data_IF_810367925173
#
_entry.id   IF_810367925173
#
_cell.length_a   1.000
_cell.length_b   1.000
_cell.length_c   1.000
_cell.angle_alpha   90.00
_cell.angle_beta   90.00
_cell.angle_gamma   90.00
#
_symmetry.space_group_name_H-M   'P 1'
#
loop_
_entity.id
_entity.type
_entity.pdbx_description
1 polymer ?
#
# COMPACT_ATOMS: atom_id res chain seq x y z
N UNK A 1 5.34 14.74 -48.91
CA UNK A 1 4.53 13.87 -48.71
C UNK A 1 4.14 13.90 -47.03
N UNK A 2 2.89 13.11 -46.94
CA UNK A 2 2.35 13.20 -45.56
C UNK A 2 2.96 12.44 -44.36
N UNK A 3 3.62 12.76 -43.31
CA UNK A 3 4.26 12.20 -42.34
C UNK A 3 3.15 11.22 -41.13
N UNK A 4 3.29 10.59 -41.05
CA UNK A 4 2.41 9.77 -40.09
C UNK A 4 3.41 8.93 -38.94
N UNK A 5 3.08 8.99 -37.57
CA UNK A 5 3.39 8.88 -36.34
C UNK A 5 2.38 8.03 -35.70
N UNK A 6 2.77 6.54 -35.27
CA UNK A 6 1.66 6.04 -34.29
C UNK A 6 2.28 6.47 -32.81
N UNK A 7 0.98 6.48 -32.00
CA UNK A 7 1.18 6.49 -30.41
C UNK A 7 0.32 5.95 -29.70
N UNK A 8 1.31 5.12 -28.81
CA UNK A 8 0.62 4.09 -27.78
C UNK A 8 0.30 4.59 -26.28
N UNK A 9 0.11 5.56 -25.97
CA UNK A 9 0.16 5.30 -24.79
C UNK A 9 -1.07 4.30 -24.00
N UNK A 10 -0.41 3.76 -22.49
CA UNK A 10 -1.13 3.18 -22.00
C UNK A 10 -1.67 3.51 -20.09
N UNK A 11 -2.74 3.41 -20.17
CA UNK A 11 -3.04 4.32 -19.45
C UNK A 11 -4.00 2.96 -18.21
N UNK A 12 -3.33 3.60 -17.12
CA UNK A 12 -3.75 2.68 -15.83
C UNK A 12 -5.47 2.67 -14.80
N UNK A 13 -6.14 2.49 -16.22
CA UNK A 13 -7.45 2.63 -16.14
C UNK A 13 -8.20 1.51 -17.36
N UNK A 14 -9.08 0.20 -16.43
CA UNK A 14 -9.63 -0.64 -17.64
C UNK A 14 -10.75 -0.52 -17.01
N UNK A 15 -11.85 -0.02 -16.21
CA UNK A 15 -12.99 -1.11 -15.43
C UNK A 15 -13.88 0.81 -15.47
N UNK A 16 -13.33 1.84 -15.23
CA UNK A 16 -14.66 3.11 -15.31
C UNK A 16 -14.22 3.51 -17.18
N UNK A 17 -15.51 2.99 -17.99
CA UNK A 17 -16.01 3.15 -18.66
C UNK A 17 -16.04 5.31 -19.05
N UNK A 18 -16.26 6.33 -18.04
CA UNK A 18 -16.31 7.75 -18.38
C UNK A 18 -15.06 7.97 -18.26
N UNK A 19 -13.73 7.48 -17.65
CA UNK A 19 -12.80 7.59 -17.95
C UNK A 19 -12.24 6.90 -18.80
N UNK A 20 -12.19 6.02 -19.41
CA UNK A 20 -11.81 5.75 -20.89
C UNK A 20 -12.54 6.00 -21.65
N UNK A 21 -13.46 6.92 -22.07
CA UNK A 21 -14.33 7.30 -23.15
C UNK A 21 -13.60 8.71 -23.09
N UNK A 22 -13.75 9.38 -21.72
CA UNK A 22 -12.71 10.50 -21.47
C UNK A 22 -11.86 10.95 -21.81
N UNK A 23 -10.72 10.25 -21.71
CA UNK A 23 -9.24 9.96 -22.92
C UNK A 23 -9.37 9.30 -24.15
N UNK A 24 -10.06 8.89 -24.76
CA UNK A 24 -10.38 8.44 -25.87
C UNK A 24 -10.84 10.10 -26.68
N UNK A 25 -11.55 10.64 -25.80
CA UNK A 25 -12.06 12.05 -26.39
C UNK A 25 -11.05 13.02 -26.91
N UNK A 26 -10.46 13.18 -25.32
CA UNK A 26 -9.07 14.21 -25.47
C UNK A 26 -8.25 13.78 -27.11
N UNK A 27 -8.15 12.64 -27.13
CA UNK A 27 -7.56 12.19 -28.46
C UNK A 27 -7.91 12.33 -29.58
N UNK A 28 -9.32 11.69 -29.75
CA UNK A 28 -10.29 12.51 -30.80
C UNK A 28 -10.37 14.03 -31.17
N UNK A 29 -10.81 14.48 -30.23
CA UNK A 29 -10.91 16.09 -30.48
C UNK A 29 -9.40 16.56 -30.58
N UNK A 30 -8.45 16.45 -30.94
CA UNK A 30 -7.59 16.83 -30.95
C UNK A 30 -7.14 17.02 -32.49
N UNK A 31 -6.91 18.11 -32.93
CA UNK A 31 -6.65 18.36 -34.47
C UNK A 31 -5.32 17.74 -35.23
N UNK A 32 -5.58 16.82 -36.41
CA UNK A 32 -4.68 16.17 -36.89
C UNK A 32 -3.92 14.73 -36.43
N UNK A 33 -5.16 14.52 -35.23
CA UNK A 33 -5.03 12.94 -34.43
C UNK A 33 -6.04 11.84 -35.22
N UNK A 34 -5.65 11.06 -35.10
CA UNK A 34 -7.27 9.99 -35.61
C UNK A 34 -6.81 9.03 -34.48
N UNK A 35 -8.10 8.67 -33.82
CA UNK A 35 -7.85 7.37 -32.97
C UNK A 35 -7.95 6.38 -33.25
N UNK A 36 -7.38 5.70 -33.60
CA UNK A 36 -7.56 3.99 -34.18
C UNK A 36 -8.16 2.80 -33.47
N UNK A 37 -7.72 2.91 -32.24
CA UNK A 37 -8.14 1.15 -31.68
C UNK A 37 -8.21 2.31 -29.68
N UNK A 38 -9.17 1.40 -28.80
CA UNK A 38 -9.05 1.98 -27.13
C UNK A 38 -9.14 0.01 -26.91
N UNK A 39 -7.72 -0.39 -26.55
CA UNK A 39 -8.19 -1.83 -25.98
C UNK A 39 -8.03 -2.03 -24.39
N UNK A 40 -9.33 -1.61 -23.68
CA UNK A 40 -9.28 -1.84 -22.18
C UNK A 40 -9.60 -3.38 -21.93
N UNK A 41 -8.71 -3.72 -20.73
CA UNK A 41 -8.44 -5.11 -20.38
C UNK A 41 -8.67 -4.71 -18.54
N UNK A 42 -10.19 -5.26 -18.70
CA UNK A 42 -10.45 -4.95 -17.33
C UNK A 42 -10.08 -5.68 -15.93
N UNK A 43 -9.16 -7.20 -16.50
CA UNK A 43 -8.47 -7.73 -14.89
C UNK A 43 -7.11 -7.20 -15.31
N UNK A 44 -6.37 -6.43 -16.22
CA UNK A 44 -5.25 -5.66 -16.20
C UNK A 44 -5.11 -4.26 -15.82
N UNK A 45 -6.60 -3.73 -15.25
CA UNK A 45 -6.94 -2.63 -14.98
C UNK A 45 -5.87 -1.74 -15.69
N UNK A 46 -5.95 -1.93 -17.23
CA UNK A 46 -4.90 -0.78 -18.38
C UNK A 46 -5.96 -0.82 -19.39
N UNK A 47 -5.95 0.57 -19.88
CA UNK A 47 -6.36 0.48 -21.37
C UNK A 47 -4.87 0.91 -22.39
N UNK A 48 -5.13 0.35 -23.35
CA UNK A 48 -4.05 1.17 -24.19
C UNK A 48 -4.71 1.73 -25.62
N UNK A 49 -4.52 3.01 -25.77
CA UNK A 49 -5.34 3.65 -27.16
C UNK A 49 -4.36 3.54 -28.20
N UNK A 50 -4.94 3.73 -29.59
CA UNK A 50 -3.64 3.83 -30.60
C UNK A 50 -3.92 5.05 -31.44
N UNK A 51 -3.35 5.83 -31.88
CA UNK A 51 -3.79 6.98 -32.55
C UNK A 51 -2.40 7.15 -33.62
N UNK A 52 -3.17 7.88 -34.70
CA UNK A 52 -1.77 7.91 -35.89
C UNK A 52 -2.60 9.44 -36.08
N UNK A 53 -0.63 10.48 -36.16
CA UNK A 53 -0.96 12.09 -36.52
C UNK A 53 0.10 12.42 -37.44
N UNK A 54 0.21 13.98 -37.64
CA UNK A 54 1.41 14.09 -37.80
C UNK A 54 2.41 14.01 -36.17
N UNK A 55 3.71 14.43 -36.44
CA UNK A 55 4.98 14.34 -35.41
C UNK A 55 4.15 15.55 -34.55
N UNK A 56 3.90 16.97 -34.58
CA UNK A 56 3.52 17.55 -33.76
C UNK A 56 1.98 17.42 -33.12
N UNK A 57 0.93 17.15 -34.15
CA UNK A 57 0.03 16.67 -33.76
C UNK A 57 -0.16 15.41 -32.79
N UNK A 58 0.32 14.30 -32.71
CA UNK A 58 0.41 13.30 -32.03
C UNK A 58 1.05 13.27 -30.58
N UNK A 59 1.80 14.35 -30.50
CA UNK A 59 2.61 15.16 -29.27
C UNK A 59 1.44 15.58 -28.26
N UNK A 60 0.51 16.66 -29.10
CA UNK A 60 -0.52 17.57 -28.53
C UNK A 60 -1.74 16.44 -27.81
N UNK A 61 -2.09 15.61 -28.65
CA UNK A 61 -3.15 14.20 -28.45
C UNK A 61 -3.00 13.46 -27.35
N UNK A 62 -1.48 13.20 -27.06
CA UNK A 62 -1.02 12.76 -26.32
C UNK A 62 -0.55 13.59 -24.77
N UNK A 63 -0.50 14.70 -24.64
CA UNK A 63 -0.87 15.29 -23.87
C UNK A 63 -2.04 16.10 -23.33
N UNK A 64 -2.56 16.46 -24.20
CA UNK A 64 -4.28 16.35 -23.90
C UNK A 64 -5.18 15.17 -23.08
N UNK A 65 -4.52 13.84 -23.62
CA UNK A 65 -4.99 12.46 -23.18
C UNK A 65 -4.39 12.61 -21.64
N UNK A 66 -3.29 12.99 -21.56
CA UNK A 66 -2.39 12.98 -20.40
C UNK A 66 -2.80 13.73 -18.87
N UNK A 67 -2.92 14.79 -19.30
CA UNK A 67 -4.00 15.87 -18.86
C UNK A 67 -5.32 15.89 -17.92
N UNK A 68 -5.97 14.95 -19.16
CA UNK A 68 -7.23 14.22 -18.18
C UNK A 68 -7.21 13.16 -17.63
N UNK A 69 -6.17 11.91 -17.96
CA UNK A 69 -6.00 11.06 -16.76
C UNK A 69 -5.71 11.91 -15.52
N UNK A 70 -4.62 12.81 -15.81
CA UNK A 70 -3.89 13.57 -14.75
C UNK A 70 -5.36 14.20 -13.48
N UNK A 71 -6.44 14.20 -14.07
CA UNK A 71 -7.62 14.49 -13.02
C UNK A 71 -8.57 13.90 -12.69
N UNK A 72 -8.31 12.25 -13.01
CA UNK A 72 -9.35 11.33 -13.17
C UNK A 72 -9.16 10.08 -12.56
N UNK A 73 -7.42 10.00 -12.97
CA UNK A 73 -6.73 8.91 -12.22
C UNK A 73 -6.12 9.31 -10.90
N UNK A 74 -6.68 8.09 -10.03
CA UNK A 74 -5.98 7.97 -8.98
C UNK A 74 -5.25 7.06 -8.46
N UNK A 75 -3.69 7.50 -8.60
CA UNK A 75 -2.89 6.17 -8.34
C UNK A 75 -2.91 5.56 -6.78
N UNK A 76 -3.58 6.03 -5.98
CA UNK A 76 -3.45 5.63 -3.93
C UNK A 76 -4.55 4.84 -4.55
N UNK A 77 -5.72 4.54 -5.29
CA UNK A 77 -6.77 3.50 -5.14
C UNK A 77 -6.46 2.81 -6.26
N UNK A 78 -5.53 2.76 -7.56
CA UNK A 78 -5.72 1.73 -8.34
C UNK A 78 -5.06 0.34 -8.14
N UNK A 79 -5.20 -0.65 -8.63
CA UNK A 79 -4.56 -1.84 -8.52
C UNK A 79 -5.17 -2.86 -9.73
N UNK A 80 -3.92 -3.13 -10.34
CA UNK A 80 -4.39 -4.43 -11.73
C UNK A 80 -3.30 -5.30 -11.44
N UNK A 81 -3.65 -6.45 -12.35
CA UNK A 81 -2.50 -7.82 -12.43
C UNK A 81 -1.46 -7.31 -13.30
N UNK A 82 -1.64 -6.54 -14.37
CA UNK A 82 -0.43 -5.47 -14.92
C UNK A 82 0.47 -4.67 -14.38
N UNK A 83 1.86 -5.16 -14.45
CA UNK A 83 2.85 -4.05 -13.76
C UNK A 83 2.76 -2.56 -14.23
N UNK A 84 2.42 -1.69 -13.16
CA UNK A 84 2.05 -0.23 -13.55
C UNK A 84 2.88 0.83 -12.81
N UNK A 85 3.55 1.98 -13.56
CA UNK A 85 4.37 2.79 -12.34
C UNK A 85 3.58 3.95 -12.57
N UNK A 86 2.57 3.97 -13.02
CA UNK A 86 1.72 5.89 -12.92
C UNK A 86 0.46 6.24 -13.93
N UNK A 87 -0.08 6.70 -13.68
CA UNK A 87 -1.56 7.10 -14.04
C UNK A 87 -1.36 6.66 -15.93
N UNK A 88 -0.62 7.48 -16.05
CA UNK A 88 -0.12 6.98 -17.64
C UNK A 88 1.67 6.44 -17.84
N UNK A 89 1.47 5.21 -17.77
CA UNK A 89 2.33 4.44 -17.76
C UNK A 89 3.67 3.84 -18.34
N UNK A 90 3.39 4.31 -20.32
CA UNK A 90 3.75 4.53 -20.79
C UNK A 90 3.59 5.47 -22.56
N UNK A 91 4.02 6.20 -23.02
CA UNK A 91 3.66 6.80 -23.90
C UNK A 91 4.76 6.60 -25.23
N UNK A 92 4.97 5.44 -26.27
CA UNK A 92 5.78 5.27 -27.01
C UNK A 92 5.41 5.98 -28.35
N UNK A 93 6.26 6.34 -29.21
CA UNK A 93 6.22 6.85 -30.54
C UNK A 93 7.04 6.11 -31.52
N UNK A 94 6.46 5.84 -32.53
CA UNK A 94 6.57 4.45 -33.46
C UNK A 94 6.44 5.21 -34.73
N UNK A 95 7.15 5.07 -35.43
CA UNK A 95 7.87 6.19 -37.30
C UNK A 95 6.71 4.87 -37.85
N UNK A 96 5.46 5.60 -38.83
CA UNK A 96 4.82 4.58 -39.41
C UNK A 96 5.02 4.72 -40.91
N UNK A 97 4.96 6.23 -41.50
CA UNK A 97 5.22 6.53 -42.97
C UNK A 97 5.97 8.22 -42.94
N UNK A 98 7.11 8.09 -43.66
CA UNK A 98 7.47 9.35 -43.97
C UNK A 98 8.53 9.82 -42.72
N UNK A 99 8.52 9.05 -41.79
CA UNK A 99 9.15 9.66 -40.53
C UNK A 99 10.17 8.65 -40.32
N UNK A 100 11.61 9.59 -39.76
CA UNK A 100 12.41 8.68 -39.37
C UNK A 100 12.83 8.48 -37.46
N UNK A 101 13.62 7.51 -37.55
CA UNK A 101 13.48 7.41 -35.83
C UNK A 101 13.98 8.89 -34.76
N UNK A 102 14.53 9.42 -35.82
CA UNK A 102 15.43 10.60 -34.95
C UNK A 102 13.99 11.84 -34.68
N UNK A 103 12.99 11.58 -35.59
CA UNK A 103 11.58 12.36 -35.40
C UNK A 103 10.78 11.70 -34.26
N UNK A 104 10.86 10.36 -34.12
CA UNK A 104 10.12 9.83 -33.32
C UNK A 104 10.60 10.02 -31.56
N UNK A 105 11.96 10.10 -31.38
CA UNK A 105 13.33 10.68 -30.63
C UNK A 105 12.73 11.86 -30.37
N UNK A 106 12.91 12.79 -31.35
CA UNK A 106 12.06 14.44 -30.88
C UNK A 106 10.94 14.49 -29.89
N UNK A 107 9.64 13.73 -30.98
CA UNK A 107 8.34 13.77 -30.22
C UNK A 107 8.61 13.48 -28.84
N UNK A 108 9.14 11.88 -28.75
CA UNK A 108 9.02 11.88 -27.14
C UNK A 108 10.23 12.38 -26.14
N UNK A 109 10.62 13.55 -26.80
CA UNK A 109 11.65 14.41 -25.68
C UNK A 109 11.30 15.55 -25.63
N UNK A 110 10.23 16.23 -26.92
CA UNK A 110 9.27 17.37 -26.22
C UNK A 110 7.86 16.95 -25.68
N UNK A 111 7.52 15.95 -26.05
CA UNK A 111 6.25 15.37 -25.11
C UNK A 111 6.61 14.84 -23.57
N UNK A 112 8.09 14.13 -23.39
CA UNK A 112 8.40 14.33 -21.60
C UNK A 112 8.97 15.44 -20.95
N UNK A 113 9.26 16.91 -21.93
CA UNK A 113 9.61 17.62 -21.55
C UNK A 113 8.00 18.86 -21.30
N UNK A 114 7.36 18.74 -21.90
CA UNK A 114 6.16 19.51 -21.97
C UNK A 114 5.57 18.63 -20.65
N UNK A 115 4.90 17.78 -20.49
CA UNK A 115 4.19 16.99 -19.74
C UNK A 115 4.94 17.27 -17.83
N UNK A 116 6.13 16.85 -18.12
CA UNK A 116 6.82 17.16 -16.61
C UNK A 116 7.26 18.41 -16.34
N UNK A 117 6.50 19.82 -17.02
CA UNK A 117 6.57 21.06 -16.71
C UNK A 117 5.33 21.56 -16.51
N UNK A 118 4.33 20.92 -17.34
CA UNK A 118 3.20 21.34 -17.16
C UNK A 118 2.12 20.55 -15.69
N UNK A 119 2.41 19.43 -15.21
CA UNK A 119 2.04 18.19 -14.58
C UNK A 119 2.69 18.40 -13.56
N UNK A 120 3.83 18.73 -13.46
CA UNK A 120 4.75 18.49 -11.88
C UNK A 120 5.71 17.18 -11.80
N UNK A 121 5.44 16.41 -12.88
CA UNK A 121 5.57 14.50 -12.70
C UNK A 121 6.77 14.33 -12.89
N UNK A 122 7.63 13.42 -12.67
CA UNK A 122 9.17 12.86 -13.11
C UNK A 122 8.45 12.10 -14.37
N UNK A 123 9.19 11.86 -15.30
CA UNK A 123 9.41 11.20 -16.60
C UNK A 123 10.48 10.87 -16.82
N UNK A 124 10.50 9.57 -17.46
CA UNK A 124 11.85 8.76 -17.76
C UNK A 124 11.99 8.79 -19.50
N UNK A 125 12.49 9.14 -20.09
CA UNK A 125 12.87 8.48 -21.70
C UNK A 125 13.09 7.53 -21.65
N UNK A 126 12.73 6.12 -22.25
CA UNK A 126 12.66 4.95 -22.37
C UNK A 126 13.10 4.55 -24.05
N UNK A 127 13.72 3.17 -24.57
CA UNK A 127 13.93 3.13 -25.54
C UNK A 127 14.88 3.11 -26.39
N UNK A 128 14.77 3.53 -27.81
CA UNK A 128 15.87 4.61 -28.69
C UNK A 128 15.84 6.19 -27.94
N UNK A 129 15.05 6.40 -27.41
CA UNK A 129 14.99 7.78 -26.72
C UNK A 129 15.77 7.99 -24.99
N UNK A 130 16.62 6.56 -25.03
CA UNK A 130 17.09 6.53 -23.39
C UNK A 130 17.91 7.28 -23.66
N UNK A 131 18.64 7.93 -22.32
CA UNK A 131 19.82 8.89 -22.79
C UNK A 131 20.90 7.56 -21.55
N UNK A 132 20.29 7.03 -20.76
CA UNK A 132 21.22 5.77 -19.81
C UNK A 132 20.61 4.14 -20.14
N UNK A 133 21.74 3.72 -20.27
CA UNK A 133 21.71 2.06 -21.04
C UNK A 133 20.59 1.40 -20.24
N UNK A 134 20.66 1.63 -18.72
CA UNK A 134 19.82 1.10 -17.68
C UNK A 134 18.56 1.65 -17.62
N UNK A 135 18.05 2.72 -18.68
CA UNK A 135 17.01 3.35 -19.31
C UNK A 135 16.01 2.62 -20.58
N UNK A 136 17.08 1.75 -21.53
CA UNK A 136 16.16 1.10 -22.56
C UNK A 136 15.40 0.28 -22.06
N UNK A 137 15.79 -1.05 -21.56
CA UNK A 137 14.89 -1.93 -20.77
C UNK A 137 13.60 -1.10 -19.93
N UNK A 138 12.06 -1.32 -20.67
CA UNK A 138 11.34 -0.89 -19.78
C UNK A 138 10.80 -1.56 -18.40
N UNK A 139 10.81 -3.08 -18.26
CA UNK A 139 10.78 -3.63 -17.24
C UNK A 139 11.93 -3.28 -16.10
N UNK A 140 13.11 -2.93 -16.97
CA UNK A 140 14.14 -1.69 -15.78
C UNK A 140 13.89 -0.85 -15.19
N UNK A 141 12.98 -0.14 -15.74
CA UNK A 141 12.31 1.05 -15.20
C UNK A 141 11.24 1.08 -14.27
N UNK A 142 10.32 0.11 -14.53
CA UNK A 142 9.38 -0.55 -13.94
C UNK A 142 9.50 -1.05 -12.94
N UNK A 143 10.51 -1.97 -12.24
CA UNK A 143 11.17 -2.57 -11.21
C UNK A 143 10.50 -1.82 -10.16
N UNK A 144 9.43 -2.67 -9.05
CA UNK A 144 9.22 -2.27 -8.04
C UNK A 144 7.85 -1.38 -8.13
N UNK A 145 7.61 -1.51 -9.83
CA UNK A 145 6.17 -0.61 -10.07
C UNK A 145 5.74 0.69 -9.74
N UNK A 146 4.72 1.28 -8.68
CA UNK A 146 4.35 2.62 -8.65
C UNK A 146 4.56 2.89 -6.68
N UNK A 147 4.88 1.56 -5.97
CA UNK A 147 5.15 1.42 -4.70
C UNK A 147 6.57 1.61 -4.54
N UNK A 148 7.35 1.41 -5.58
CA UNK A 148 9.23 1.88 -5.30
C UNK A 148 9.27 3.05 -6.16
N UNK A 149 7.79 3.73 -6.21
CA UNK A 149 8.47 5.47 -7.03
C UNK A 149 9.33 6.39 -5.71
N UNK A 150 8.50 6.44 -4.72
CA UNK A 150 9.24 7.14 -3.81
C UNK A 150 10.62 7.23 -3.35
N UNK A 151 11.03 5.70 -3.42
CA UNK A 151 12.68 5.63 -3.26
C UNK A 151 13.10 6.14 -4.01
N UNK A 152 13.08 5.52 -5.40
CA UNK A 152 13.87 6.12 -6.54
C UNK A 152 13.72 7.37 -7.02
N UNK A 153 12.53 8.24 -6.97
CA UNK A 153 12.61 9.53 -6.65
C UNK A 153 13.72 10.63 -6.03
N UNK A 154 13.84 9.86 -4.58
CA UNK A 154 14.62 10.28 -3.49
C UNK A 154 16.22 10.05 -4.27
N UNK A 155 16.38 9.03 -4.38
CA UNK A 155 17.72 8.07 -4.96
C UNK A 155 18.34 8.98 -6.17
N UNK A 156 17.33 9.81 -6.90
CA UNK A 156 17.73 10.00 -8.33
C UNK A 156 17.61 11.25 -8.89
N UNK A 157 16.94 12.36 -7.92
CA UNK A 157 16.86 13.43 -7.56
C UNK A 157 18.56 14.35 -6.66
N UNK A 158 18.73 13.23 -6.18
CA UNK A 158 19.94 13.94 -5.79
C UNK A 158 19.71 14.74 -4.76
N UNK A 159 18.77 14.27 -3.97
CA UNK A 159 18.00 15.00 -2.80
C UNK A 159 19.25 14.43 -1.31
N UNK A 160 19.68 13.16 -1.73
CA UNK A 160 20.89 12.93 -0.67
C UNK A 160 22.02 13.65 -0.76
N UNK A 161 22.05 14.63 -1.31
CA UNK A 161 23.19 15.34 -1.37
C UNK A 161 23.05 16.71 -1.08
N UNK A 162 22.39 17.28 -0.13
CA UNK A 162 21.81 18.51 0.07
C UNK A 162 21.11 18.73 1.88
N UNK A 163 20.33 17.84 1.87
CA UNK A 163 20.67 17.23 3.14
C UNK A 163 20.11 15.44 3.74
N UNK A 164 20.18 14.63 4.28
CA UNK A 164 19.72 13.62 4.16
C UNK A 164 18.52 13.06 4.47
N UNK A 165 17.53 12.65 3.27
CA UNK A 165 15.97 12.70 3.42
C UNK A 165 15.60 11.84 4.33
N UNK A 166 15.13 11.62 5.40
CA UNK A 166 14.62 11.21 6.27
C UNK A 166 13.54 10.61 6.14
N UNK A 167 13.06 9.13 5.59
CA UNK A 167 11.68 8.77 5.22
C UNK A 167 10.96 9.19 6.08
N UNK A 168 11.09 8.64 7.30
CA UNK A 168 10.29 9.00 8.63
C UNK A 168 9.56 10.39 9.09
N UNK A 169 10.15 11.47 8.37
CA UNK A 169 10.00 12.64 8.08
C UNK A 169 9.58 13.38 7.14
N UNK A 170 9.38 12.54 6.12
CA UNK A 170 8.34 13.27 4.72
C UNK A 170 8.06 12.06 3.74
N UNK A 171 7.70 10.91 4.45
CA UNK A 171 6.38 10.20 3.88
C UNK A 171 5.44 10.33 4.68
N UNK A 172 4.14 10.54 4.00
CA UNK A 172 3.09 11.21 5.22
C UNK A 172 2.42 10.03 5.84
N UNK A 173 2.62 8.20 4.62
CA UNK A 173 2.33 7.33 6.19
C UNK A 173 3.53 6.97 7.17
N UNK A 174 4.38 7.50 6.65
CA UNK A 174 5.92 7.18 7.73
C UNK A 174 5.86 8.46 8.77
N UNK A 175 5.11 9.22 8.56
CA UNK A 175 5.09 10.21 9.53
C UNK A 175 3.36 9.86 10.74
N UNK A 176 2.94 9.45 9.77
CA UNK A 176 1.74 8.55 10.59
C UNK A 176 1.78 7.68 11.78
N UNK A 177 2.78 6.47 10.88
CA UNK A 177 3.02 5.66 11.63
C UNK A 177 4.07 5.70 12.73
N UNK A 178 4.97 6.89 12.46
CA UNK A 178 6.34 7.18 13.38
C UNK A 178 5.52 8.30 14.68
N UNK A 179 4.28 8.72 14.19
CA UNK A 179 3.24 9.22 14.91
C UNK A 179 3.09 7.94 16.11
N UNK A 180 2.70 6.42 15.55
CA UNK A 180 2.16 5.35 16.65
C UNK A 180 3.61 4.53 17.11
N UNK A 181 4.58 5.42 17.54
CA UNK A 181 5.75 4.81 18.47
C UNK A 181 5.47 4.70 19.77
N UNK A 182 5.11 4.07 20.43
CA UNK A 182 5.39 2.86 21.49
C UNK A 182 5.42 1.76 20.55
N UNK A 183 6.92 1.54 19.88
CA UNK A 183 7.05 0.63 19.61
C UNK A 183 7.02 -0.98 19.58
N UNK A 184 6.38 -1.55 18.92
CA UNK A 184 5.40 -2.90 19.20
C UNK A 184 7.13 -4.20 19.33
N UNK A 185 6.61 -5.40 20.17
CA UNK A 185 7.61 -6.22 20.65
C UNK A 185 8.53 -6.28 18.94
N UNK A 186 7.92 -6.13 17.98
CA UNK A 186 8.54 -6.24 16.43
C UNK A 186 9.88 -5.42 16.06
N UNK A 187 9.70 -3.93 17.16
CA UNK A 187 10.59 -3.00 16.76
C UNK A 187 12.21 -3.63 17.54
N UNK A 188 11.48 -4.05 18.48
CA UNK A 188 12.50 -4.36 19.51
C UNK A 188 14.14 -5.64 18.88
N UNK A 189 14.64 -5.38 19.61
CA UNK A 189 15.92 -6.31 19.39
C UNK A 189 16.33 -7.62 19.28
N UNK A 190 16.30 -8.41 18.45
CA UNK A 190 16.16 -9.66 19.00
C UNK A 190 15.95 -10.32 19.67
N UNK A 191 17.69 -9.72 20.72
CA UNK A 191 18.34 -9.75 21.94
C UNK A 191 16.85 -9.71 23.28
N UNK A 192 16.24 -8.26 23.14
CA UNK A 192 15.42 -7.64 23.72
C UNK A 192 13.52 -8.64 24.17
N UNK A 193 13.57 -9.30 22.74
CA UNK A 193 12.22 -10.00 22.28
C UNK A 193 12.44 -11.26 23.09
N UNK A 194 13.73 -12.09 22.85
CA UNK A 194 14.17 -13.57 23.76
C UNK A 194 14.16 -13.08 25.01
N UNK A 195 14.25 -11.80 25.76
CA UNK A 195 15.01 -11.88 27.00
C UNK A 195 13.04 -11.26 27.53
N UNK A 196 12.46 -10.88 27.28
CA UNK A 196 11.08 -10.58 27.37
C UNK A 196 9.77 -12.05 27.37
N UNK A 197 10.36 -13.09 26.29
CA UNK A 197 9.55 -13.97 26.28
C UNK A 197 9.95 -14.78 27.57
N UNK A 198 11.52 -15.16 27.64
CA UNK A 198 11.84 -15.92 28.99
C UNK A 198 11.68 -14.65 30.27
N UNK A 199 10.92 -13.51 30.08
CA UNK A 199 10.67 -12.93 31.47
C UNK A 199 9.45 -13.20 32.55
N UNK A 200 9.38 -13.26 33.71
CA UNK A 200 8.38 -13.24 34.68
C UNK A 200 7.39 -12.36 33.95
N UNK A 201 6.57 -12.56 33.13
CA UNK A 201 5.25 -11.62 32.25
C UNK A 201 4.25 -12.81 31.81
N UNK A 202 3.14 -12.28 31.43
CA UNK A 202 1.90 -13.31 31.16
C UNK A 202 2.37 -12.57 29.28
N UNK A 203 2.35 -11.71 28.70
CA UNK A 203 3.01 -11.31 27.68
C UNK A 203 4.22 -10.89 27.48
N UNK A 204 5.28 -10.92 26.53
CA UNK A 204 4.80 -11.93 25.18
C UNK A 204 4.96 -13.13 25.57
N UNK A 205 3.96 -13.85 25.20
CA UNK A 205 4.19 -15.31 25.25
C UNK A 205 4.04 -16.39 24.27
N UNK A 206 3.79 -17.76 24.05
CA UNK A 206 3.87 -18.64 23.60
C UNK A 206 2.93 -18.12 21.84
N UNK A 207 1.46 -17.45 22.15
CA UNK A 207 0.97 -16.88 20.34
C UNK A 207 1.99 -16.09 20.23
N UNK A 208 3.07 -15.11 20.68
CA UNK A 208 3.67 -14.02 20.19
C UNK A 208 4.93 -15.15 19.29
N UNK A 209 5.36 -15.75 20.07
CA UNK A 209 6.58 -16.96 19.84
C UNK A 209 6.08 -17.71 18.42
N UNK A 210 4.96 -18.05 18.51
CA UNK A 210 4.72 -19.46 17.47
C UNK A 210 4.28 -18.08 16.28
N UNK A 211 3.85 -17.09 16.23
CA UNK A 211 4.06 -16.02 15.29
C UNK A 211 5.37 -15.73 14.60
N UNK A 212 6.42 -15.09 15.60
CA UNK A 212 7.86 -14.85 15.41
C UNK A 212 8.29 -16.57 14.25
N UNK A 213 8.20 -17.46 14.88
CA UNK A 213 9.03 -19.00 13.85
C UNK A 213 7.96 -19.05 13.17
N UNK A 214 7.01 -18.90 13.06
CA UNK A 214 6.18 -18.90 11.46
C UNK A 214 6.75 -17.68 10.13
N UNK A 215 6.62 -16.82 10.86
CA UNK A 215 6.99 -15.26 9.79
C UNK A 215 8.51 -15.66 9.47
N UNK A 216 9.65 -16.34 10.32
CA UNK A 216 11.33 -16.83 9.85
C UNK A 216 10.86 -17.91 9.04
N UNK A 217 9.79 -18.89 9.43
CA UNK A 217 9.60 -20.02 8.51
C UNK A 217 9.30 -19.73 6.87
N UNK A 218 8.22 -18.70 6.92
CA UNK A 218 7.92 -18.05 5.89
C UNK A 218 8.61 -17.12 5.11
N UNK A 219 9.98 -16.51 5.89
CA UNK A 219 10.74 -15.43 5.29
C UNK A 219 12.03 -16.38 4.32
N UNK A 220 12.38 -17.61 5.23
CA UNK A 220 13.13 -18.85 4.87
C UNK A 220 12.67 -19.40 3.19
N UNK A 221 11.52 -19.86 2.94
CA UNK A 221 10.83 -19.71 2.04
C UNK A 221 10.85 -19.43 0.84
N UNK A 222 10.81 -17.92 1.03
CA UNK A 222 10.39 -16.94 0.30
C UNK A 222 12.01 -16.00 0.04
N UNK A 223 13.23 -16.43 0.73
CA UNK A 223 14.63 -16.55 0.21
C UNK A 223 14.94 -17.71 -0.80
N UNK A 224 14.62 -18.64 -0.27
CA UNK A 224 14.81 -20.07 -1.22
C UNK A 224 14.62 -19.65 -2.57
N UNK A 225 13.20 -19.36 -2.69
CA UNK A 225 12.63 -18.90 -4.19
C UNK A 225 13.34 -17.95 -4.57
N UNK A 226 13.78 -16.55 -3.78
CA UNK A 226 13.90 -15.72 -4.43
C UNK A 226 15.94 -16.62 -4.76
N UNK A 227 16.48 -16.93 -4.15
CA UNK A 227 17.96 -17.84 -4.57
C UNK A 227 17.45 -18.61 -5.76
N UNK A 228 16.95 -18.67 -6.03
CA UNK A 228 16.62 -19.86 -7.07
C UNK A 228 15.85 -18.83 -8.42
N UNK A 229 15.17 -17.68 -8.30
CA UNK A 229 14.83 -16.93 -9.00
C UNK A 229 15.77 -15.98 -10.01
N UNK A 230 15.55 -16.01 -11.28
CA UNK A 230 16.68 -15.16 -11.93
C UNK A 230 17.99 -15.58 -12.35
N UNK A 231 18.19 -16.82 -11.95
CA UNK A 231 19.55 -17.80 -12.32
C UNK A 231 19.56 -18.56 -13.33
N UNK A 232 20.48 -18.62 -14.26
CA UNK A 232 19.92 -19.21 -15.72
C UNK A 232 19.98 -21.00 -15.32
N UNK A 233 20.95 -21.74 -14.29
CA UNK A 233 20.67 -22.74 -13.97
C UNK A 233 19.29 -23.67 -13.16
N UNK A 234 18.21 -22.63 -13.11
CA UNK A 234 16.54 -22.65 -12.82
C UNK A 234 16.23 -22.15 -13.59
N UNK A 235 16.10 -22.35 -14.71
CA UNK A 235 15.07 -21.08 -15.55
C UNK A 235 14.16 -21.63 -16.07
N UNK A 236 14.32 -22.89 -16.05
CA UNK A 236 13.10 -24.03 -15.99
C UNK A 236 12.18 -23.70 -15.27
N UNK A 237 12.89 -23.23 -13.66
CA UNK A 237 11.72 -23.15 -12.37
C UNK A 237 11.30 -21.90 -12.36
N UNK A 238 11.38 -20.96 -13.59
CA UNK A 238 10.86 -19.19 -12.85
C UNK A 238 9.91 -18.95 -13.17
N UNK A 239 8.58 -19.81 -13.92
CA UNK A 239 7.34 -19.19 -13.70
C UNK A 239 6.78 -19.97 -13.18
N UNK A 240 7.28 -20.97 -12.01
CA UNK A 240 7.43 -21.32 -10.92
C UNK A 240 7.85 -20.59 -9.77
N UNK A 241 8.66 -20.23 -9.53
CA UNK A 241 9.38 -19.39 -8.36
C UNK A 241 8.34 -18.20 -8.51
N UNK A 242 8.09 -17.48 -9.17
CA UNK A 242 7.47 -16.31 -9.41
C UNK A 242 5.83 -16.49 -9.15
N UNK A 243 5.29 -17.72 -8.95
CA UNK A 243 3.96 -17.76 -8.44
C UNK A 243 3.68 -18.16 -6.85
N UNK A 244 5.55 -18.98 -6.43
CA UNK A 244 5.19 -19.24 -4.99
C UNK A 244 6.07 -18.08 -4.32
N UNK A 245 7.00 -17.35 -4.72
CA UNK A 245 7.38 -16.07 -3.62
C UNK A 245 6.30 -15.17 -3.51
N UNK A 246 5.58 -14.86 -3.85
CA UNK A 246 4.49 -13.69 -3.46
C UNK A 246 3.69 -13.98 -2.04
N UNK A 247 2.91 -15.00 -2.44
CA UNK A 247 2.59 -16.13 -1.13
C UNK A 247 3.26 -15.70 0.12
N UNK A 248 4.93 -16.44 -0.08
CA UNK A 248 5.77 -16.40 0.98
C UNK A 248 5.88 -15.12 1.53
N UNK A 249 6.24 -14.35 0.85
CA UNK A 249 6.37 -12.69 1.09
C UNK A 249 5.04 -12.07 1.89
N UNK A 250 4.07 -12.55 1.31
CA UNK A 250 2.95 -11.61 2.02
C UNK A 250 2.67 -12.48 2.92
N UNK A 251 2.58 -13.66 3.65
CA UNK A 251 2.10 -14.64 4.75
C UNK A 251 3.50 -13.97 5.38
N UNK A 252 4.96 -13.52 5.26
CA UNK A 252 5.75 -13.34 6.08
C UNK A 252 5.37 -11.92 6.96
N UNK A 253 4.71 -10.76 6.23
CA UNK A 253 4.71 -9.82 6.44
C UNK A 253 3.30 -10.07 7.71
N UNK A 254 1.96 -10.34 7.14
CA UNK A 254 0.87 -10.65 7.77
C UNK A 254 1.64 -11.52 9.16
N UNK A 255 2.21 -12.51 9.63
CA UNK A 255 2.82 -13.00 10.65
C UNK A 255 3.63 -12.30 11.38
N UNK A 256 4.31 -11.27 11.08
CA UNK A 256 5.42 -10.46 11.78
C UNK A 256 4.50 -9.30 12.34
N UNK A 257 2.84 -9.01 11.81
CA UNK A 257 2.41 -7.32 12.41
C UNK A 257 1.38 -8.64 13.79
N UNK A 258 1.45 -10.34 13.61
CA UNK A 258 0.48 -10.37 14.52
C UNK A 258 1.61 -11.05 15.74
N UNK A 259 2.57 -10.87 15.60
CA UNK A 259 3.53 -10.93 16.97
C UNK A 259 3.16 -9.79 17.88
N UNK A 260 2.91 -8.30 17.38
CA UNK A 260 2.40 -7.48 18.11
C UNK A 260 0.95 -7.90 18.43
N UNK A 261 0.08 -7.90 17.67
CA UNK A 261 -1.31 -8.48 17.26
C UNK A 261 -1.64 -9.75 19.07
N UNK A 262 -0.88 -10.35 18.83
CA UNK A 262 -1.52 -11.19 19.95
C UNK A 262 -0.80 -10.75 21.65
N UNK A 263 0.29 -10.32 21.41
CA UNK A 263 0.62 -9.39 23.35
C UNK A 263 -0.08 -8.34 23.04
N UNK A 264 -1.52 -7.58 21.87
CA UNK A 264 -2.38 -6.39 22.11
C UNK A 264 -3.61 -7.05 22.45
N UNK A 265 -3.82 -8.35 21.92
CA UNK A 265 -5.07 -8.92 22.12
C UNK A 265 -4.73 -9.06 23.68
N UNK A 266 -4.22 -10.08 24.11
CA UNK A 266 -4.09 -10.06 25.71
C UNK A 266 -3.95 -9.25 26.46
N UNK A 267 -3.24 -8.05 26.31
CA UNK A 267 -3.95 -7.14 27.25
C UNK A 267 -5.30 -5.89 27.22
N UNK A 268 -5.87 -6.19 25.98
CA UNK A 268 -6.54 -5.81 25.59
C UNK A 268 -7.85 -6.41 26.51
N UNK A 269 -8.12 -7.58 26.70
CA UNK A 269 -8.85 -8.39 27.26
C UNK A 269 -8.60 -7.74 28.74
N UNK A 270 -7.47 -7.85 29.20
CA UNK A 270 -7.12 -7.53 31.07
C UNK A 270 -7.58 -6.00 30.78
N UNK A 271 -7.94 -5.31 29.98
CA UNK A 271 -7.92 -3.81 30.32
C UNK A 271 -9.60 -3.97 29.89
N UNK A 272 -10.72 -4.68 29.12
CA UNK A 272 -11.59 -4.53 28.57
C UNK A 272 -12.66 -5.58 30.19
N UNK A 273 -11.89 -5.97 30.60
CA UNK A 273 -12.15 -6.86 32.25
C UNK A 273 -12.58 -6.11 33.45
N UNK A 274 -11.57 -5.27 33.27
CA UNK A 274 -11.41 -3.92 34.13
C UNK A 274 -11.68 -2.85 33.93
N UNK A 275 -12.38 -2.18 32.68
CA UNK A 275 -12.77 -1.44 32.58
C UNK A 275 -14.51 -1.38 32.60
N UNK A 276 -15.08 -3.17 32.51
CA UNK A 276 -16.49 -3.19 32.48
C UNK A 276 -16.78 -3.30 34.03
N UNK A 277 -15.81 -3.57 34.87
CA UNK A 277 -15.68 -3.41 36.66
C UNK A 277 -15.91 -1.81 36.83
N UNK A 278 -15.15 -0.96 36.33
CA UNK A 278 -14.90 0.32 36.86
C UNK A 278 -16.22 0.66 36.19
N UNK A 279 -16.74 0.70 35.17
CA UNK A 279 -18.89 0.73 34.81
C UNK A 279 -19.98 0.73 35.48
N UNK A 280 -19.39 -0.54 36.14
CA UNK A 280 -20.89 -1.09 37.28
C UNK A 280 -20.15 -0.46 38.66
N UNK A 281 -18.89 -0.34 38.79
CA UNK A 281 -18.86 0.59 40.16
C UNK A 281 -19.15 2.00 39.73
N UNK A 282 -19.14 2.55 38.48
CA UNK A 282 -19.91 3.97 38.71
C UNK A 282 -21.42 4.26 38.51
N UNK A 283 -21.90 3.06 37.87
CA UNK A 283 -23.51 2.95 38.13
C UNK A 283 -23.99 2.87 39.47
N UNK A 284 -22.93 1.51 40.24
CA UNK A 284 -23.24 1.32 41.82
C UNK A 284 -23.37 3.06 42.35
N UNK A 285 -22.36 3.80 42.12
CA UNK A 285 -22.27 5.18 43.26
C UNK A 285 -23.49 5.82 42.27
N UNK A 286 -23.46 6.05 40.91
CA UNK A 286 -24.86 7.01 40.60
C UNK A 286 -25.70 6.91 41.36
N UNK A 287 -26.03 4.93 41.21
CA UNK A 287 -27.21 4.48 42.67
C UNK A 287 -27.40 5.45 43.37
N UNK A 288 -26.51 4.89 44.15
CA UNK A 288 -25.77 5.00 45.95
C UNK A 288 -26.77 6.32 45.95
N UNK A 289 -26.11 7.27 45.29
CA UNK A 289 -25.93 8.79 45.34
C UNK A 289 -27.56 9.43 45.22
N UNK A 290 -27.92 9.55 43.97
CA UNK A 290 -29.44 9.41 44.17
C UNK A 290 -30.52 9.08 45.03
N UNK A 291 -30.01 7.83 45.70
CA UNK A 291 -30.78 7.03 46.59
C UNK A 291 -31.29 8.13 48.12
N UNK A 292 -30.44 8.55 47.96
CA UNK A 292 -29.74 9.23 49.09
C UNK A 292 -31.44 10.38 49.81
N UNK A 293 -31.77 11.08 48.10
CA UNK A 293 -32.52 11.54 48.32
C UNK A 293 -34.64 11.10 47.98
N UNK A 294 -34.44 9.47 48.05
CA UNK A 294 -35.45 9.22 47.94
C UNK A 294 -36.17 8.65 49.19
N UNK A 295 -37.58 9.07 48.95
CA UNK A 295 -38.35 9.37 50.75
C UNK A 295 -38.84 7.34 51.15
N UNK A 296 -39.15 6.89 50.00
CA UNK A 296 -39.21 5.76 50.02
C UNK A 296 -38.17 4.67 50.32
N UNK A 297 -38.19 4.08 51.47
CA UNK A 297 -37.57 3.27 52.68
C UNK A 297 -37.54 1.92 51.84
N UNK A 298 -38.58 1.61 51.46
CA UNK A 298 -38.58 0.04 51.12
C UNK A 298 -38.38 -0.29 49.60
N UNK A 299 -38.10 0.87 48.92
CA UNK A 299 -37.93 1.37 47.69
C UNK A 299 -36.11 1.36 47.78
N UNK A 300 -35.72 2.07 48.64
CA UNK A 300 -34.37 2.58 48.65
C UNK A 300 -33.53 1.07 49.10
N UNK A 301 -34.11 0.36 49.86
CA UNK A 301 -33.49 -0.63 50.26
C UNK A 301 -33.00 -1.91 49.37
N UNK A 302 -34.20 -2.39 48.57
CA UNK A 302 -34.51 -3.08 46.85
C UNK A 302 -33.72 -2.54 46.43
N UNK A 303 -33.50 -1.29 45.90
CA UNK A 303 -32.68 -0.86 44.66
C UNK A 303 -31.14 -1.18 45.28
N UNK A 304 -30.75 -0.56 46.36
CA UNK A 304 -29.42 -0.87 47.03
C UNK A 304 -28.97 -2.32 46.93
N UNK A 305 -29.93 -3.20 47.45
CA UNK A 305 -29.74 -4.82 47.39
C UNK A 305 -29.22 -5.10 45.56
N UNK A 306 -30.06 -4.54 45.60
CA UNK A 306 -30.08 -5.03 43.74
C UNK A 306 -28.75 -4.48 43.44
N UNK A 307 -28.31 -3.28 43.88
CA UNK A 307 -27.13 -2.53 42.29
C UNK A 307 -25.82 -3.18 43.14
N UNK A 308 -26.43 -3.59 44.56
CA UNK A 308 -24.75 -4.29 45.19
C UNK A 308 -24.83 -5.99 44.54
N UNK A 309 -25.90 -6.49 44.43
CA UNK A 309 -25.76 -7.64 43.57
C UNK A 309 -24.81 -7.68 42.52
N UNK A 310 -25.59 -6.76 41.25
CA UNK A 310 -24.58 -6.63 40.41
C UNK A 310 -23.07 -5.79 40.60
N UNK A 311 -22.81 -5.13 41.16
CA UNK A 311 -21.70 -5.15 41.71
C UNK A 311 -20.53 -6.46 41.98
N UNK A 312 -21.26 -7.09 43.17
CA UNK A 312 -20.51 -8.29 43.19
C UNK A 312 -20.26 -9.33 42.49
N UNK A 313 -21.09 -9.28 41.46
CA UNK A 313 -21.37 -10.13 40.06
C UNK A 313 -20.13 -9.70 39.15
N UNK A 314 -20.28 -8.39 38.83
CA UNK A 314 -19.27 -7.94 38.11
C UNK A 314 -17.56 -8.05 39.23
N UNK A 315 -17.17 -7.51 39.79
CA UNK A 315 -16.30 -7.98 40.49
C UNK A 315 -15.85 -9.67 40.69
N UNK A 316 -16.29 -10.22 40.72
CA UNK A 316 -16.34 -11.95 40.52
C UNK A 316 -16.03 -12.43 39.08
N UNK A 317 -16.82 -11.79 38.29
CA UNK A 317 -16.90 -12.06 36.97
C UNK A 317 -15.66 -11.69 36.42
N UNK A 318 -14.91 -9.86 36.33
CA UNK A 318 -13.73 -9.37 36.58
C UNK A 318 -12.56 -10.31 37.04
N UNK A 319 -12.91 -10.21 38.08
CA UNK A 319 -11.41 -11.70 39.04
C UNK A 319 -11.68 -13.01 38.27
N UNK A 320 -12.41 -13.33 38.07
CA UNK A 320 -12.82 -15.35 36.89
C UNK A 320 -11.74 -14.74 35.63
N UNK A 321 -12.15 -13.41 35.07
CA UNK A 321 -11.38 -13.46 33.83
C UNK A 321 -9.92 -13.23 33.97
N UNK A 322 -9.89 -12.58 35.05
CA UNK A 322 -8.31 -12.30 35.30
C UNK A 322 -7.10 -13.76 35.25
N UNK A 323 -7.93 -14.10 36.26
CA UNK A 323 -7.28 -15.63 36.74
C UNK A 323 -7.19 -16.97 35.82
N UNK A 324 -8.25 -16.55 35.28
CA UNK A 324 -8.10 -17.47 33.79
C UNK A 324 -7.14 -16.85 32.54
N UNK A 325 -6.84 -15.63 32.79
CA UNK A 325 -5.88 -14.75 31.75
C UNK A 325 -4.61 -15.08 32.32
N UNK A 326 -4.22 -15.06 33.65
CA UNK A 326 -3.04 -14.88 34.37
C UNK A 326 -2.52 -16.87 34.35
N UNK A 327 -3.68 -17.73 34.67
CA UNK A 327 -3.57 -18.90 34.58
C UNK A 327 -2.63 -19.74 33.36
N UNK A 328 -2.78 -19.04 32.10
CA UNK A 328 -2.94 -19.19 30.61
C UNK A 328 -1.82 -18.82 30.47
N UNK A 329 -0.67 -17.80 31.25
CA UNK A 329 0.28 -17.23 31.24
C UNK A 329 1.80 -18.32 32.12
N UNK A 330 1.42 -19.26 32.69
CA UNK A 330 2.44 -19.70 34.12
C UNK A 330 1.99 -21.05 33.05
#
# INVERSE_FOLDING_TARGET
MSKLVECVPNFSEGNNKEVIDAIGEAVSQTPGCILLDVDAGPSTNRTVYTFVGSPDAVVEGALRAARVAFQLIDMGKHRGEHPRMGALDVCPFIPVRNVTMEECIRCANLFGQQLSVELGVPVYLYGEAARKESRKSLPAIRAGEYEALPEKVVSRLGLDSLSPFNPQERIIEYLVQSGQADGGLVSKSLHTFVRAVGARSAAPGGGSVSAAMSALGAALGCMVGLMSYGKRQFEALELVMRKLIPPFHQAMNELIVMVDTDSLAFSSYMVAAKALEAGVFGAYFNVVTNLKDVTDEAFRKEMHGRISSFLAEAQQSAALVLELLESRGQ
#
